data_IF_624450569152
#
_entry.id   IF_624450569152
#
_cell.length_a   1.000
_cell.length_b   1.000
_cell.length_c   1.000
_cell.angle_alpha   90.00
_cell.angle_beta   90.00
_cell.angle_gamma   90.00
#
_symmetry.space_group_name_H-M   'P 1'
#
loop_
_entity.id
_entity.type
_entity.pdbx_description
1 polymer ?
#
# COMPACT_ATOMS: atom_id res chain seq x y z
N UNK A 1 -43.10 68.34 -33.88
CA UNK A 1 -43.89 68.69 -35.04
C UNK A 1 -43.88 66.82 -35.10
N UNK A 2 -45.16 66.49 -35.45
CA UNK A 2 -46.14 65.40 -35.24
C UNK A 2 -46.07 64.51 -35.73
N UNK A 3 -46.83 63.42 -35.23
CA UNK A 3 -46.37 61.96 -35.26
C UNK A 3 -47.32 61.09 -36.53
N UNK A 4 -47.16 60.10 -37.19
CA UNK A 4 -47.60 59.44 -37.74
C UNK A 4 -47.11 57.68 -37.44
N UNK A 5 -48.41 57.06 -37.56
CA UNK A 5 -49.56 56.58 -38.35
C UNK A 5 -49.14 54.97 -37.63
N UNK A 6 -49.83 54.72 -36.83
CA UNK A 6 -50.58 53.20 -36.74
C UNK A 6 -51.35 52.23 -38.21
N UNK A 7 -50.88 51.40 -38.74
CA UNK A 7 -51.83 50.92 -39.91
C UNK A 7 -51.67 49.16 -39.20
N UNK A 8 -52.82 48.49 -39.13
CA UNK A 8 -52.89 46.89 -38.59
C UNK A 8 -52.74 46.17 -40.02
N UNK A 9 -51.92 45.26 -39.67
CA UNK A 9 -51.85 44.20 -41.10
C UNK A 9 -53.22 42.83 -40.68
N UNK A 10 -53.99 42.75 -42.11
CA UNK A 10 -55.03 42.20 -42.22
C UNK A 10 -54.75 40.46 -42.16
N UNK A 11 -55.76 39.94 -41.75
CA UNK A 11 -55.59 38.48 -41.18
C UNK A 11 -56.36 37.53 -42.57
N UNK A 12 -55.28 36.71 -43.02
CA UNK A 12 -55.67 35.50 -43.98
C UNK A 12 -56.06 34.17 -43.05
N UNK A 13 -56.84 33.72 -43.33
CA UNK A 13 -57.01 32.11 -42.42
C UNK A 13 -56.16 31.27 -42.90
N UNK A 14 -55.76 30.16 -41.82
CA UNK A 14 -55.05 29.36 -41.59
C UNK A 14 -55.90 27.84 -42.26
N UNK A 15 -55.52 27.15 -43.16
CA UNK A 15 -56.17 25.46 -43.24
C UNK A 15 -55.74 24.83 -42.34
N UNK A 16 -56.69 24.24 -41.54
CA UNK A 16 -56.29 23.06 -40.90
C UNK A 16 -55.94 21.67 -41.51
N UNK A 17 -54.78 21.17 -40.62
CA UNK A 17 -54.15 19.77 -41.45
C UNK A 17 -53.85 19.55 -39.85
N UNK A 18 -54.99 18.29 -39.76
CA UNK A 18 -54.57 17.28 -38.81
C UNK A 18 -53.29 16.16 -39.23
N UNK A 19 -52.50 17.11 -38.50
CA UNK A 19 -51.19 15.56 -38.46
C UNK A 19 -51.43 14.95 -37.20
N UNK A 20 -51.48 13.25 -37.21
CA UNK A 20 -51.20 12.72 -36.61
C UNK A 20 -50.01 12.67 -36.42
N UNK A 21 -49.27 13.33 -35.08
CA UNK A 21 -48.01 12.80 -34.44
C UNK A 21 -48.02 11.69 -33.46
N UNK A 22 -47.19 10.59 -34.02
CA UNK A 22 -47.13 9.65 -32.97
C UNK A 22 -45.99 9.82 -32.40
N UNK A 23 -46.02 9.98 -31.12
CA UNK A 23 -45.01 10.57 -30.03
C UNK A 23 -44.58 9.20 -29.66
N UNK A 24 -43.66 8.52 -30.29
CA UNK A 24 -42.47 7.56 -29.86
C UNK A 24 -41.63 8.04 -28.51
N UNK A 25 -41.64 7.56 -27.39
CA UNK A 25 -41.50 7.50 -26.49
C UNK A 25 -40.43 6.78 -26.40
N UNK A 26 -39.19 7.22 -26.84
CA UNK A 26 -37.55 6.27 -26.71
C UNK A 26 -37.53 6.66 -24.94
N UNK A 27 -38.21 5.89 -23.99
CA UNK A 27 -37.76 5.58 -22.80
C UNK A 27 -36.04 4.97 -22.55
N UNK A 28 -35.37 5.93 -22.54
CA UNK A 28 -33.73 5.32 -22.46
C UNK A 28 -34.22 4.86 -20.78
N UNK A 29 -34.42 3.64 -20.93
CA UNK A 29 -33.74 2.26 -20.10
C UNK A 29 -31.99 2.45 -19.69
N UNK A 30 -31.73 4.00 -18.86
CA UNK A 30 -30.80 3.57 -17.88
C UNK A 30 -30.42 2.48 -17.09
N UNK A 31 -30.03 1.27 -17.47
CA UNK A 31 -29.62 0.21 -16.93
C UNK A 31 -28.81 0.53 -15.65
N UNK A 32 -29.44 1.13 -14.55
CA UNK A 32 -28.70 0.86 -13.36
C UNK A 32 -27.99 -0.58 -13.05
N UNK A 33 -27.56 -0.79 -13.69
CA UNK A 33 -26.44 -2.18 -12.65
C UNK A 33 -26.61 -2.15 -11.20
N UNK A 34 -27.25 -2.62 -10.65
CA UNK A 34 -27.40 -2.96 -9.36
C UNK A 34 -26.37 -3.96 -9.28
N UNK A 35 -25.13 -3.51 -8.42
CA UNK A 35 -24.87 -4.38 -7.77
C UNK A 35 -25.09 -4.97 -6.84
N UNK A 36 -25.70 -6.28 -7.18
CA UNK A 36 -26.74 -7.49 -6.15
C UNK A 36 -24.96 -7.06 -4.89
N UNK A 37 -25.40 -6.65 -3.53
CA UNK A 37 -24.49 -7.22 -2.51
C UNK A 37 -24.69 -8.42 -2.30
N UNK A 38 -23.41 -8.72 -2.74
CA UNK A 38 -23.54 -10.35 -2.77
C UNK A 38 -23.68 -10.85 -0.79
N UNK A 39 -24.42 -11.84 -0.58
CA UNK A 39 -24.06 -11.86 0.92
C UNK A 39 -22.62 -13.08 1.06
N UNK A 40 -22.19 -12.57 1.91
CA UNK A 40 -21.34 -13.60 2.20
C UNK A 40 -21.29 -15.06 2.48
N UNK A 41 -20.46 -15.18 1.63
CA UNK A 41 -20.45 -16.80 1.88
C UNK A 41 -19.81 -17.64 3.61
N UNK A 42 -20.87 -18.10 3.92
CA UNK A 42 -20.19 -19.01 5.22
C UNK A 42 -18.72 -19.80 4.67
N UNK A 43 -17.93 -19.75 5.92
CA UNK A 43 -16.62 -20.56 5.63
C UNK A 43 -16.73 -21.83 5.36
N UNK A 44 -16.33 -21.45 4.58
CA UNK A 44 -16.21 -23.41 3.05
C UNK A 44 -14.99 -23.89 3.91
N UNK A 45 -15.15 -25.72 4.50
CA UNK A 45 -13.95 -25.92 4.67
C UNK A 45 -13.20 -26.51 3.26
N UNK A 46 -11.55 -26.42 3.33
CA UNK A 46 -10.78 -26.48 2.90
C UNK A 46 -9.68 -27.47 3.12
N UNK A 47 -8.73 -28.03 2.19
CA UNK A 47 -8.10 -28.64 2.66
C UNK A 47 -6.10 -27.47 2.44
N UNK A 48 -5.54 -27.63 4.05
CA UNK A 48 -4.84 -26.57 4.25
C UNK A 48 -3.72 -26.38 3.27
N UNK A 49 -2.77 -25.45 3.13
CA UNK A 49 -2.06 -25.07 2.42
C UNK A 49 -0.44 -25.94 3.10
N UNK A 50 0.22 -26.86 2.34
CA UNK A 50 1.44 -27.41 3.05
C UNK A 50 2.44 -27.24 4.30
N UNK A 51 2.20 -25.67 3.88
CA UNK A 51 2.84 -24.79 4.95
C UNK A 51 2.54 -24.85 6.12
N UNK A 52 1.62 -25.21 6.86
CA UNK A 52 0.69 -25.08 7.01
C UNK A 52 0.56 -25.97 8.00
N UNK A 53 0.49 -25.89 9.60
CA UNK A 53 0.36 -27.21 10.27
C UNK A 53 -0.58 -28.14 10.28
N UNK A 54 -0.08 -29.39 9.76
CA UNK A 54 -1.22 -30.63 9.14
C UNK A 54 -2.80 -30.79 9.84
N UNK A 55 -2.68 -30.83 11.47
CA UNK A 55 -3.58 -30.81 12.15
C UNK A 55 -4.50 -29.70 12.06
N UNK A 56 -4.24 -28.20 11.84
CA UNK A 56 -4.57 -27.30 11.18
C UNK A 56 -5.94 -27.39 10.34
N UNK A 57 -7.02 -26.52 10.77
CA UNK A 57 -8.57 -26.75 10.13
C UNK A 57 -9.00 -25.57 9.31
N UNK A 58 -8.31 -25.07 7.98
CA UNK A 58 -8.72 -24.29 6.71
C UNK A 58 -10.19 -24.12 6.24
N UNK A 59 -10.55 -22.65 6.05
CA UNK A 59 -11.68 -22.20 5.18
C UNK A 59 -11.59 -21.46 4.40
N UNK A 60 -12.24 -21.29 3.21
CA UNK A 60 -12.11 -20.14 2.40
C UNK A 60 -13.77 -19.74 1.77
N UNK A 61 -13.88 -18.29 1.61
CA UNK A 61 -14.79 -17.64 1.03
C UNK A 61 -14.96 -16.55 0.71
N UNK A 62 -16.15 -15.86 0.40
CA UNK A 62 -15.94 -14.69 -0.24
C UNK A 62 -16.70 -13.46 0.68
N UNK A 63 -16.25 -12.41 1.00
CA UNK A 63 -16.80 -11.64 1.73
C UNK A 63 -18.13 -10.76 1.19
N UNK A 64 -18.74 -11.01 0.23
CA UNK A 64 -19.68 -10.59 -0.50
C UNK A 64 -19.66 -9.06 -0.65
N UNK A 65 -17.90 -8.27 -1.02
CA UNK A 65 -18.26 -7.31 -1.55
C UNK A 65 -17.27 -7.10 -2.95
N UNK A 66 -16.37 -8.84 -3.20
CA UNK A 66 -15.48 -9.24 -3.97
C UNK A 66 -14.14 -9.34 -3.54
N UNK A 67 -13.92 -9.76 -2.26
CA UNK A 67 -12.74 -10.08 -1.67
C UNK A 67 -12.83 -11.67 -1.42
N UNK A 68 -11.72 -11.95 -1.43
CA UNK A 68 -12.07 -13.79 -1.48
C UNK A 68 -11.20 -13.99 0.19
N UNK A 69 -11.10 -14.71 0.93
CA UNK A 69 -10.45 -15.12 1.95
C UNK A 69 -10.15 -16.42 2.14
N UNK A 70 -9.36 -16.43 3.37
CA UNK A 70 -8.60 -17.45 3.98
C UNK A 70 -8.80 -17.24 5.60
N UNK A 71 -8.84 -18.56 6.00
CA UNK A 71 -9.07 -18.63 7.50
C UNK A 71 -8.52 -20.02 7.53
N UNK A 72 -7.58 -19.77 8.79
CA UNK A 72 -6.54 -21.29 9.34
C UNK A 72 -6.68 -21.42 10.83
N UNK A 73 -7.25 -21.98 11.52
CA UNK A 73 -7.20 -22.37 13.16
C UNK A 73 -6.30 -23.32 13.29
N UNK A 74 -5.39 -23.52 14.33
CA UNK A 74 -4.58 -24.27 14.74
C UNK A 74 -5.24 -25.52 15.36
N UNK A 75 -4.66 -26.91 15.57
CA UNK A 75 -5.73 -27.56 15.88
C UNK A 75 -6.14 -27.26 16.92
N UNK A 76 -5.74 -27.22 18.35
CA UNK A 76 -6.53 -26.61 19.55
C UNK A 76 -7.05 -25.51 19.43
N UNK A 77 -7.88 -24.76 18.45
CA UNK A 77 -8.34 -23.42 18.80
C UNK A 77 -9.18 -23.74 19.63
N UNK A 78 -9.14 -22.42 20.80
CA UNK A 78 -10.29 -22.31 22.14
C UNK A 78 -10.70 -20.74 22.35
N UNK A 79 -10.51 -19.95 21.05
CA UNK A 79 -10.74 -18.97 20.74
C UNK A 79 -9.52 -17.80 21.82
N UNK A 80 -8.47 -18.52 21.10
CA UNK A 80 -7.15 -17.41 22.30
C UNK A 80 -6.37 -16.31 21.34
N UNK A 81 -6.19 -16.43 20.39
CA UNK A 81 -5.23 -15.40 19.30
C UNK A 81 -5.87 -15.56 18.11
N UNK A 82 -6.51 -14.29 17.81
CA UNK A 82 -6.73 -14.04 16.28
C UNK A 82 -5.95 -13.14 15.64
N UNK A 83 -5.06 -13.48 14.85
CA UNK A 83 -4.46 -12.64 13.62
C UNK A 83 -5.05 -12.29 12.42
N UNK A 84 -5.69 -11.28 12.38
CA UNK A 84 -6.40 -10.65 11.05
C UNK A 84 -4.81 -9.66 10.23
N UNK A 85 -4.84 -10.63 9.24
CA UNK A 85 -3.91 -10.43 8.07
C UNK A 85 -3.74 -9.46 6.96
N UNK A 86 -3.07 -8.51 7.01
CA UNK A 86 -3.13 -7.41 5.97
C UNK A 86 -2.14 -7.66 5.27
N UNK A 87 -2.37 -7.97 3.87
CA UNK A 87 -1.22 -8.48 2.79
C UNK A 87 -0.26 -7.37 2.08
N UNK A 88 0.94 -7.67 1.92
CA UNK A 88 1.52 -6.50 1.42
C UNK A 88 1.34 -6.26 -0.60
N UNK A 89 1.64 -5.51 -0.90
CA UNK A 89 1.06 -5.50 -2.50
C UNK A 89 1.30 -3.68 -2.71
N UNK A 90 0.50 -2.95 -3.71
CA UNK A 90 -0.75 -3.31 -4.46
C UNK A 90 -0.91 -4.68 -5.16
N UNK A 91 -1.76 -5.29 -5.06
CA UNK A 91 -1.81 -6.19 -5.99
C UNK A 91 -2.15 -5.39 -7.57
N UNK A 92 -1.55 -5.87 -8.87
CA UNK A 92 -2.28 -5.53 -10.41
C UNK A 92 -3.76 -5.06 -10.30
N UNK A 93 -4.50 -3.88 -10.70
CA UNK A 93 -5.18 -3.50 -10.85
C UNK A 93 -6.49 -4.43 -11.62
N UNK A 94 -7.46 -4.52 -11.17
CA UNK A 94 -8.66 -5.37 -11.23
C UNK A 94 -9.46 -6.01 -10.07
N UNK A 95 -9.95 -7.12 -10.40
CA UNK A 95 -11.06 -7.56 -9.41
C UNK A 95 -9.93 -8.61 -8.79
N UNK A 96 -10.14 -9.15 -7.17
CA UNK A 96 -9.83 -9.97 -6.51
C UNK A 96 -9.25 -11.00 -7.37
N UNK A 97 -7.99 -11.77 -6.72
CA UNK A 97 -7.64 -13.38 -7.13
C UNK A 97 -7.78 -14.16 -5.65
N UNK A 98 -8.57 -14.73 -5.89
CA UNK A 98 -8.55 -16.12 -4.91
C UNK A 98 -7.42 -16.22 -4.61
N UNK A 99 -6.09 -16.99 -5.37
CA UNK A 99 -4.87 -17.36 -5.37
C UNK A 99 -4.11 -16.33 -4.32
N UNK A 100 -4.55 -15.27 -4.58
CA UNK A 100 -3.58 -14.10 -3.84
C UNK A 100 -4.07 -14.58 -1.83
N UNK A 101 -5.30 -14.97 -1.46
CA UNK A 101 -5.25 -15.00 0.08
C UNK A 101 -4.59 -16.41 0.34
N UNK A 102 -4.16 -17.14 -0.40
CA UNK A 102 -3.46 -18.49 -0.52
C UNK A 102 -2.18 -18.74 -0.34
N UNK A 103 -1.43 -17.83 -1.12
CA UNK A 103 -0.04 -17.45 -1.02
C UNK A 103 0.16 -16.62 0.27
N UNK A 104 -0.38 -16.01 0.75
CA UNK A 104 -0.43 -15.17 2.05
C UNK A 104 -0.73 -16.14 3.18
N UNK A 105 -1.63 -17.08 2.72
CA UNK A 105 -1.78 -18.04 3.93
C UNK A 105 -0.22 -18.67 4.17
N UNK A 106 0.35 -19.18 3.20
CA UNK A 106 1.34 -19.91 2.86
C UNK A 106 2.88 -19.16 3.45
N UNK A 107 2.72 -18.29 3.12
CA UNK A 107 4.22 -17.19 3.59
C UNK A 107 3.92 -16.70 5.19
N UNK A 108 2.54 -16.85 5.43
CA UNK A 108 2.45 -16.35 7.22
C UNK A 108 2.02 -17.34 7.69
N UNK A 109 2.34 -18.83 7.67
CA UNK A 109 2.03 -19.70 8.00
C UNK A 109 2.43 -20.03 9.54
N UNK A 110 3.67 -19.54 9.64
CA UNK A 110 4.52 -18.98 10.80
C UNK A 110 3.45 -18.96 12.11
N UNK A 111 2.32 -17.83 11.83
CA UNK A 111 1.44 -17.53 12.97
C UNK A 111 0.56 -18.82 13.00
N UNK A 112 0.21 -19.23 12.34
CA UNK A 112 -0.84 -20.40 12.88
C UNK A 112 0.59 -21.77 13.58
N UNK A 113 1.74 -21.85 13.07
CA UNK A 113 2.75 -22.79 14.13
C UNK A 113 2.85 -22.37 15.30
N UNK A 114 2.74 -20.73 15.23
CA UNK A 114 2.72 -19.81 16.67
C UNK A 114 1.64 -20.26 17.90
N UNK A 115 0.95 -20.98 17.07
CA UNK A 115 -0.38 -21.32 17.72
C UNK A 115 -1.54 -20.08 17.65
N UNK A 116 -1.79 -19.55 16.75
CA UNK A 116 -2.30 -18.21 16.68
C UNK A 116 -3.73 -18.39 15.61
N UNK A 117 -4.61 -18.10 15.49
CA UNK A 117 -5.69 -18.25 14.01
C UNK A 117 -5.23 -17.43 13.41
N UNK A 118 -5.62 -17.19 11.87
CA UNK A 118 -4.66 -16.41 10.85
C UNK A 118 -6.24 -16.05 10.29
N UNK A 119 -6.50 -15.13 9.39
CA UNK A 119 -7.15 -14.87 8.62
C UNK A 119 -6.81 -13.50 7.92
N UNK A 120 -6.71 -13.82 6.57
CA UNK A 120 -6.44 -12.87 5.30
C UNK A 120 -7.24 -12.92 4.63
N UNK A 121 -7.56 -11.01 3.51
CA UNK A 121 -8.59 -10.99 2.72
C UNK A 121 -7.39 -10.65 1.59
N UNK A 122 -7.66 -10.69 0.58
CA UNK A 122 -7.67 -10.45 -1.08
C UNK A 122 -7.54 -8.85 -0.82
N UNK A 123 -8.66 -8.45 -0.38
CA UNK A 123 -9.11 -7.01 -0.80
C UNK A 123 -9.87 -7.52 -1.84
N UNK A 124 -11.40 -6.65 -1.82
CA UNK A 124 -11.89 -6.46 -2.96
C UNK A 124 -12.00 -6.78 -3.99
N UNK A 125 -10.22 -5.82 -4.33
CA UNK A 125 -10.11 -5.28 -6.13
C UNK A 125 -8.53 -4.97 -5.66
N UNK A 126 -7.52 -5.54 -7.03
CA UNK A 126 -6.10 -5.00 -6.88
C UNK A 126 -5.92 -3.20 -7.13
N UNK A 127 -4.80 -2.92 -6.86
CA UNK A 127 -4.50 -1.57 -6.87
C UNK A 127 -4.42 -0.78 -5.62
N UNK A 128 -3.84 0.59 -5.66
CA UNK A 128 -4.18 1.11 -4.52
C UNK A 128 -5.67 1.56 -3.71
N UNK A 129 -5.50 1.93 -2.34
CA UNK A 129 -6.46 1.18 -1.86
C UNK A 129 -6.96 1.18 -0.29
N UNK A 130 -6.08 1.88 0.80
CA UNK A 130 -5.96 2.02 1.99
C UNK A 130 -6.80 1.45 2.83
N UNK A 131 -8.18 2.71 2.80
CA UNK A 131 -8.63 2.52 3.87
C UNK A 131 -9.98 1.54 3.11
N UNK A 132 -9.66 1.51 1.52
CA UNK A 132 -10.77 0.03 1.11
C UNK A 132 -10.51 -1.34 1.68
N UNK A 133 -8.98 -1.64 1.70
CA UNK A 133 -8.51 -2.55 2.50
C UNK A 133 -8.51 -2.70 3.55
N UNK A 134 -8.38 -1.78 4.69
CA UNK A 134 -8.47 -1.65 6.40
C UNK A 134 -10.65 -2.12 6.36
N UNK A 135 -11.34 -1.50 5.67
CA UNK A 135 -12.69 -1.89 5.36
C UNK A 135 -12.66 -3.74 5.27
N UNK A 136 -12.30 -4.04 4.34
CA UNK A 136 -12.11 -5.31 3.70
C UNK A 136 -11.97 -6.90 5.03
N UNK A 137 -10.50 -6.16 5.55
CA UNK A 137 -9.51 -6.71 6.63
C UNK A 137 -10.77 -6.47 7.75
N UNK A 138 -11.39 -5.69 8.05
CA UNK A 138 -12.95 -5.14 9.59
C UNK A 138 -13.82 -6.45 9.17
N UNK A 139 -14.37 -6.59 7.39
CA UNK A 139 -15.54 -7.11 7.70
C UNK A 139 -14.91 -8.81 7.42
N UNK A 140 -13.94 -9.51 7.02
CA UNK A 140 -13.23 -10.09 7.01
C UNK A 140 -13.32 -11.03 8.80
N UNK A 141 -12.94 -10.08 9.53
CA UNK A 141 -12.73 -10.08 10.98
C UNK A 141 -14.21 -10.42 11.67
N UNK A 142 -15.26 -9.56 10.94
CA UNK A 142 -16.51 -9.97 11.33
C UNK A 142 -17.11 -10.86 10.71
N UNK A 143 -16.87 -11.68 9.59
CA UNK A 143 -17.44 -12.78 9.38
C UNK A 143 -16.72 -13.88 10.19
N UNK A 144 -15.38 -14.15 10.53
CA UNK A 144 -14.75 -14.92 11.15
C UNK A 144 -15.75 -14.67 12.79
N UNK A 145 -15.77 -13.99 13.53
CA UNK A 145 -16.48 -13.40 14.73
C UNK A 145 -17.43 -14.19 14.69
N UNK A 146 -18.43 -14.04 13.54
CA UNK A 146 -20.11 -15.04 13.77
C UNK A 146 -19.93 -16.04 13.35
N UNK A 147 -18.87 -16.74 12.69
CA UNK A 147 -18.84 -18.38 12.55
C UNK A 147 -18.05 -19.18 13.64
N UNK A 148 -16.72 -18.50 14.20
CA UNK A 148 -16.01 -18.99 15.35
C UNK A 148 -16.30 -18.26 16.56
N UNK A 149 -16.78 -17.55 16.32
CA UNK A 149 -16.78 -16.76 17.84
C UNK A 149 -15.35 -15.75 18.32
N UNK A 150 -15.94 -14.82 19.00
CA UNK A 150 -14.96 -14.06 19.19
C UNK A 150 -13.64 -14.40 20.13
N UNK A 151 -12.52 -14.14 19.80
CA UNK A 151 -10.96 -14.68 19.98
C UNK A 151 -10.76 -13.36 21.43
N UNK A 152 -10.22 -14.56 22.58
CA UNK A 152 -9.96 -13.41 23.49
C UNK A 152 -9.20 -12.33 22.52
N UNK A 153 -8.00 -11.97 22.12
CA UNK A 153 -7.70 -11.56 21.28
C UNK A 153 -6.97 -10.68 20.32
N UNK A 154 -7.38 -10.00 19.47
CA UNK A 154 -7.63 -9.66 18.05
C UNK A 154 -6.35 -8.61 17.97
N UNK A 155 -5.17 -9.32 17.31
CA UNK A 155 -4.25 -8.31 16.56
C UNK A 155 -4.34 -8.39 15.02
N UNK A 156 -3.99 -7.18 14.77
CA UNK A 156 -3.89 -6.41 13.33
C UNK A 156 -2.40 -7.11 13.06
N UNK A 157 -1.95 -7.49 11.90
CA UNK A 157 -0.48 -7.98 11.57
C UNK A 157 -0.83 -7.18 9.94
N UNK A 158 0.28 -6.09 10.04
CA UNK A 158 0.28 -5.69 8.51
C UNK A 158 1.57 -5.70 7.89
N UNK A 159 2.12 -6.28 6.66
CA UNK A 159 3.39 -6.38 5.94
C UNK A 159 3.26 -5.61 4.77
N UNK A 160 4.62 -4.29 4.84
CA UNK A 160 4.54 -3.48 3.46
C UNK A 160 3.51 -2.54 3.46
N UNK A 161 3.08 -2.77 2.26
CA UNK A 161 1.74 -2.17 1.99
C UNK A 161 0.51 -2.15 2.77
N UNK A 162 0.47 -3.62 3.44
CA UNK A 162 -0.56 -4.11 4.40
C UNK A 162 -0.13 -3.66 5.77
N UNK A 163 0.78 -2.73 5.95
CA UNK A 163 1.47 -2.20 6.94
C UNK A 163 0.70 -0.73 7.49
N UNK A 164 0.39 0.04 6.09
CA UNK A 164 -0.09 1.37 5.98
C UNK A 164 -1.46 0.61 6.23
N UNK A 165 -2.61 -0.40 6.06
CA UNK A 165 -3.67 -1.14 5.86
C UNK A 165 -3.46 -1.37 7.25
N UNK A 166 -2.98 -2.00 8.19
CA UNK A 166 -3.59 -2.58 9.62
C UNK A 166 -3.28 -1.07 10.35
N UNK A 167 -2.26 -0.32 10.06
CA UNK A 167 -2.17 1.01 10.80
C UNK A 167 -3.32 1.86 11.01
N UNK A 168 -4.00 2.07 9.36
CA UNK A 168 -5.42 2.92 9.09
C UNK A 168 -6.43 1.93 9.40
N UNK A 169 -6.49 0.79 9.78
CA UNK A 169 -7.55 -0.03 10.34
C UNK A 169 -7.99 -0.05 12.16
N UNK A 170 -6.60 0.24 12.99
CA UNK A 170 -6.21 0.33 13.78
C UNK A 170 -7.07 2.30 14.16
N UNK A 171 -6.56 2.69 13.71
CA UNK A 171 -6.85 4.22 13.86
C UNK A 171 -8.32 4.25 13.19
N UNK A 172 -9.29 3.30 12.34
CA UNK A 172 -10.56 3.79 11.85
C UNK A 172 -11.67 3.13 12.63
N UNK A 173 -10.90 2.08 13.21
CA UNK A 173 -11.77 1.19 14.42
C UNK A 173 -11.41 1.20 15.69
N UNK A 174 -10.76 2.58 16.21
CA UNK A 174 -9.96 2.73 17.28
C UNK A 174 -11.41 2.63 18.37
N UNK A 175 -11.08 2.71 19.62
CA UNK A 175 -12.04 2.94 20.67
C UNK A 175 -12.86 4.11 20.61
N UNK A 176 -14.31 3.90 20.48
CA UNK A 176 -15.32 5.30 20.36
C UNK A 176 -15.53 5.52 21.54
N UNK A 177 -16.04 6.33 22.18
CA UNK A 177 -17.10 6.64 23.10
C UNK A 177 -16.83 6.11 24.27
N UNK A 178 -15.67 5.65 24.78
CA UNK A 178 -15.49 4.41 25.98
C UNK A 178 -15.65 2.77 25.62
N UNK A 179 -15.72 2.56 24.31
CA UNK A 179 -16.15 1.48 23.93
C UNK A 179 -14.86 0.78 23.07
N UNK A 180 -13.99 0.08 23.39
CA UNK A 180 -13.14 -0.89 23.39
C UNK A 180 -13.07 -1.20 22.10
N UNK A 181 -12.22 -0.65 20.89
CA UNK A 181 -12.12 -1.48 19.35
C UNK A 181 -12.21 -2.92 19.45
N UNK A 182 -12.31 -3.17 17.98
CA UNK A 182 -11.93 -4.77 17.95
C UNK A 182 -10.53 -5.16 18.03
N UNK A 183 -9.51 -4.52 17.93
CA UNK A 183 -8.35 -4.72 17.69
C UNK A 183 -7.53 -4.59 19.34
N UNK A 184 -6.74 -5.68 19.74
CA UNK A 184 -6.18 -4.94 20.84
C UNK A 184 -4.85 -5.29 20.70
N UNK A 185 -4.44 -5.23 19.66
CA UNK A 185 -3.00 -4.78 19.30
C UNK A 185 -2.65 -4.77 17.54
N UNK A 186 -1.62 -3.88 17.50
CA UNK A 186 -0.38 -4.15 16.10
C UNK A 186 0.58 -4.16 15.90
N UNK A 187 0.54 -5.25 15.09
CA UNK A 187 2.15 -5.78 14.38
C UNK A 187 2.38 -5.43 13.17
N UNK A 188 3.30 -4.40 13.05
CA UNK A 188 3.83 -3.76 11.49
C UNK A 188 4.93 -4.68 11.32
N UNK A 189 5.12 -5.13 9.93
CA UNK A 189 6.42 -5.86 9.51
C UNK A 189 6.89 -5.34 8.04
N UNK A 190 8.04 -4.62 8.09
CA UNK A 190 8.60 -3.77 6.78
C UNK A 190 7.39 -3.08 6.29
N UNK A 191 6.88 -2.10 7.02
CA UNK A 191 5.50 -1.58 6.60
C UNK A 191 5.69 -0.28 5.84
N UNK A 192 4.74 -0.08 4.60
CA UNK A 192 4.68 1.31 4.19
C UNK A 192 4.32 2.45 5.40
N UNK A 193 4.83 2.53 6.03
CA UNK A 193 4.31 3.71 7.39
C UNK A 193 4.13 5.51 7.00
N UNK A 194 4.58 5.34 5.82
CA UNK A 194 4.65 7.23 5.38
C UNK A 194 3.41 7.40 4.58
N UNK A 195 2.51 6.75 4.90
CA UNK A 195 1.23 7.07 3.68
C UNK A 195 1.09 7.95 2.70
N UNK A 196 0.32 8.54 2.15
CA UNK A 196 0.42 9.43 1.54
C UNK A 196 1.40 9.42 0.31
N UNK A 197 1.44 11.08 0.02
CA UNK A 197 2.94 11.13 -0.87
C UNK A 197 3.84 11.25 -0.12
N UNK A 198 4.28 11.33 0.66
CA UNK A 198 5.42 10.63 2.04
C UNK A 198 6.25 9.75 1.62
N UNK A 199 4.84 8.52 0.94
CA UNK A 199 5.93 7.12 0.93
C UNK A 199 6.07 7.24 -0.09
N UNK A 200 5.58 8.18 -1.08
CA UNK A 200 5.82 7.83 -2.94
C UNK A 200 6.41 9.24 -3.66
N UNK A 201 6.66 10.16 -3.03
CA UNK A 201 7.15 11.36 -3.76
C UNK A 201 8.53 10.79 -4.33
N UNK A 202 9.69 9.97 -3.85
CA UNK A 202 10.46 9.66 -3.89
C UNK A 202 10.76 9.09 -5.45
N UNK A 203 9.39 8.04 -5.63
CA UNK A 203 9.32 7.73 -7.28
C UNK A 203 8.76 8.56 -8.50
N UNK A 204 8.31 9.57 -7.82
CA UNK A 204 8.42 10.82 -8.87
C UNK A 204 10.00 11.24 -9.27
N UNK A 205 10.50 11.34 -7.93
CA UNK A 205 11.83 12.19 -8.43
C UNK A 205 12.93 11.17 -9.06
N UNK A 206 12.95 9.46 -8.72
CA UNK A 206 13.40 8.62 -9.77
C UNK A 206 12.87 8.36 -10.70
N UNK A 207 11.62 8.85 -11.19
CA UNK A 207 10.88 9.15 -12.78
C UNK A 207 11.49 10.19 -13.54
N UNK A 208 11.69 11.47 -12.78
CA UNK A 208 12.68 12.56 -13.65
C UNK A 208 13.91 12.35 -13.73
N UNK A 209 14.56 11.93 -12.97
CA UNK A 209 15.70 11.43 -12.95
C UNK A 209 16.34 10.51 -13.54
N UNK A 210 15.82 9.55 -13.91
CA UNK A 210 15.50 8.46 -14.73
C UNK A 210 15.56 9.08 -16.29
N UNK A 211 14.24 9.69 -16.29
CA UNK A 211 13.80 10.44 -17.70
C UNK A 211 15.01 11.09 -18.60
N UNK A 212 15.50 11.82 -17.36
CA UNK A 212 16.45 12.84 -17.47
C UNK A 212 17.88 12.26 -18.43
N UNK A 213 18.62 11.30 -17.70
CA UNK A 213 19.65 9.99 -17.57
C UNK A 213 19.15 9.11 -18.75
N UNK A 214 18.23 8.10 -19.24
CA UNK A 214 18.24 7.32 -19.54
C UNK A 214 17.46 7.75 -21.39
N UNK A 215 16.09 9.31 -20.76
CA UNK A 215 15.73 9.36 -22.08
C UNK A 215 14.47 8.81 -23.01
N UNK A 216 14.62 7.37 -22.26
CA UNK A 216 13.61 6.18 -22.54
C UNK A 216 12.28 5.61 -22.01
N UNK A 217 11.90 6.38 -21.14
CA UNK A 217 10.28 6.37 -20.66
C UNK A 217 9.76 7.40 -20.30
N UNK A 218 8.97 8.04 -20.91
CA UNK A 218 8.91 7.60 -22.66
C UNK A 218 9.89 7.65 -23.33
N UNK A 219 10.22 6.89 -24.80
CA UNK A 219 11.34 7.30 -25.76
C UNK A 219 10.63 8.57 -26.05
N UNK A 220 11.69 9.28 -26.87
CA UNK A 220 11.68 10.14 -28.10
C UNK A 220 10.75 10.41 -29.13
N UNK A 221 10.61 9.24 -29.76
CA UNK A 221 9.53 8.85 -30.24
C UNK A 221 8.24 8.50 -30.11
N UNK A 222 7.98 8.33 -28.81
CA UNK A 222 6.74 7.94 -28.04
C UNK A 222 5.63 9.10 -27.95
N UNK A 223 4.45 8.74 -27.77
CA UNK A 223 3.51 9.80 -26.88
C UNK A 223 4.11 9.90 -25.77
N UNK A 224 4.70 11.92 -25.52
CA UNK A 224 4.57 12.31 -24.22
C UNK A 224 3.60 12.76 -23.04
N UNK A 225 4.29 12.63 -22.00
CA UNK A 225 2.97 12.49 -21.50
C UNK A 225 3.66 12.70 -19.52
N UNK A 226 3.30 13.41 -18.80
CA UNK A 226 3.80 13.91 -17.62
C UNK A 226 4.06 12.95 -16.26
N UNK A 227 5.31 12.60 -16.36
CA UNK A 227 5.89 11.38 -15.07
C UNK A 227 4.88 11.36 -14.70
N UNK A 228 4.20 12.36 -13.68
CA UNK A 228 3.98 11.90 -12.31
C UNK A 228 2.46 10.69 -13.27
N UNK A 229 1.87 11.00 -13.89
CA UNK A 229 0.94 10.13 -14.38
C UNK A 229 1.02 8.66 -14.56
N UNK A 230 2.63 8.00 -14.69
CA UNK A 230 2.66 6.96 -14.33
C UNK A 230 3.34 6.18 -16.05
N UNK A 231 1.90 6.05 -16.54
CA UNK A 231 1.64 5.40 -17.81
C UNK A 231 0.49 5.95 -18.35
N UNK A 232 -0.26 6.14 -19.51
CA UNK A 232 -1.24 6.70 -20.16
C UNK A 232 -2.20 4.80 -20.18
N UNK A 233 -3.24 5.06 -20.19
CA UNK A 233 -4.31 4.39 -20.30
C UNK A 233 -4.38 3.23 -21.32
N UNK A 234 -4.09 3.73 -22.20
CA UNK A 234 -3.92 3.03 -23.80
C UNK A 234 -2.29 2.31 -24.24
N UNK A 235 -1.10 2.70 -23.37
CA UNK A 235 -0.30 2.62 -23.64
C UNK A 235 -0.01 0.96 -23.19
N UNK A 236 0.41 0.32 -24.47
CA UNK A 236 1.09 -0.98 -24.36
C UNK A 236 2.27 -1.30 -23.82
N UNK A 237 3.29 -0.75 -23.24
CA UNK A 237 4.41 -0.83 -22.38
C UNK A 237 3.95 -1.67 -21.11
N UNK A 238 5.19 -3.42 -21.58
CA UNK A 238 4.86 -4.15 -20.26
C UNK A 238 5.90 -3.83 -19.48
N UNK A 239 6.19 -4.59 -18.44
CA UNK A 239 7.21 -4.52 -17.15
C UNK A 239 8.41 -5.18 -18.18
N UNK A 240 8.79 -6.35 -18.62
CA UNK A 240 9.31 -6.88 -18.94
C UNK A 240 10.06 -5.90 -20.14
N UNK A 241 9.48 -5.12 -21.19
CA UNK A 241 9.87 -4.21 -21.81
C UNK A 241 10.22 -3.10 -20.80
N UNK A 242 9.80 -2.50 -19.82
CA UNK A 242 10.56 -1.24 -19.28
C UNK A 242 11.81 -1.73 -18.34
N UNK A 243 11.55 -3.30 -18.09
CA UNK A 243 13.01 -3.67 -17.29
C UNK A 243 14.52 -3.82 -19.08
N UNK A 244 13.92 -4.07 -19.78
CA UNK A 244 14.77 -3.91 -21.17
C UNK A 244 15.32 -2.77 -21.24
N UNK A 245 14.21 -1.60 -21.07
CA UNK A 245 15.25 -0.36 -21.93
C UNK A 245 15.64 0.18 -20.26
N UNK A 246 15.59 -0.05 -18.87
CA UNK A 246 16.57 0.07 -17.55
C UNK A 246 17.33 -0.32 -18.11
N UNK A 247 17.37 -1.57 -18.57
CA UNK A 247 19.18 -2.76 -18.75
C UNK A 247 19.82 -1.71 -20.02
N UNK A 248 19.04 -1.35 -20.80
CA UNK A 248 20.12 -0.99 -21.84
C UNK A 248 20.73 0.52 -21.96
N UNK A 249 19.92 0.86 -20.84
CA UNK A 249 20.27 2.66 -20.23
C UNK A 249 21.49 1.91 -19.29
N UNK A 250 21.20 1.43 -18.01
CA UNK A 250 22.01 1.25 -16.99
C UNK A 250 22.99 0.10 -16.89
N UNK A 251 22.53 -1.42 -17.85
CA UNK A 251 23.29 -2.52 -17.60
C UNK A 251 23.19 -3.00 -16.10
N UNK A 252 21.71 -2.49 -15.74
CA UNK A 252 21.38 -3.07 -13.87
C UNK A 252 21.43 -4.54 -13.80
N UNK A 253 20.86 -5.20 -14.86
CA UNK A 253 20.98 -6.62 -15.47
C UNK A 253 22.33 -7.43 -15.49
N UNK A 254 23.89 -6.65 -15.71
CA UNK A 254 24.98 -7.30 -15.88
C UNK A 254 25.44 -7.31 -15.07
N UNK A 255 26.52 -7.94 -14.76
CA UNK A 255 27.78 -8.20 -13.83
C UNK A 255 28.22 -6.60 -14.36
N UNK A 256 29.10 -5.82 -13.32
CA UNK A 256 29.65 -5.24 -13.65
C UNK A 256 31.08 -5.01 -14.59
N UNK A 257 31.51 -6.06 -14.79
CA UNK A 257 32.28 -6.11 -15.69
C UNK A 257 31.79 -6.08 -17.17
N UNK A 258 30.43 -6.07 -17.30
CA UNK A 258 30.26 -6.46 -18.92
C UNK A 258 29.45 -4.76 -18.88
N UNK A 259 29.29 -4.01 -18.07
CA UNK A 259 28.86 -2.69 -18.22
C UNK A 259 29.70 -2.22 -18.94
N UNK A 260 28.97 -1.14 -20.47
CA UNK A 260 29.69 -0.22 -20.86
C UNK A 260 29.88 1.03 -19.57
N UNK A 261 31.67 2.00 -20.04
CA UNK A 261 31.41 2.94 -19.08
C UNK A 261 30.14 4.14 -19.39
N UNK A 262 29.37 4.29 -19.90
CA UNK A 262 28.13 4.96 -20.15
C UNK A 262 27.15 4.72 -19.26
N UNK A 263 26.99 3.11 -19.30
CA UNK A 263 26.02 2.33 -18.25
C UNK A 263 26.50 2.42 -16.55
N UNK A 264 27.19 2.51 -16.39
CA UNK A 264 28.28 2.68 -14.86
C UNK A 264 27.66 4.05 -14.55
N UNK A 265 28.13 4.98 -15.50
CA UNK A 265 28.05 6.43 -15.27
C UNK A 265 26.71 6.66 -14.83
N UNK A 266 25.47 6.59 -15.94
CA UNK A 266 24.34 6.67 -15.69
C UNK A 266 23.38 5.92 -14.64
N UNK A 267 23.98 4.59 -14.46
CA UNK A 267 23.54 3.85 -13.17
C UNK A 267 24.03 4.48 -11.69
N UNK A 268 25.30 4.95 -11.67
CA UNK A 268 25.45 5.80 -10.16
C UNK A 268 24.89 7.34 -10.70
N UNK A 269 24.96 7.92 -11.44
CA UNK A 269 24.07 8.69 -10.85
C UNK A 269 22.93 9.02 -10.77
N UNK A 270 21.59 7.78 -11.33
CA UNK A 270 20.77 7.19 -10.53
C UNK A 270 20.39 7.01 -8.97
N UNK A 271 21.50 6.26 -9.41
CA UNK A 271 21.62 5.76 -7.80
C UNK A 271 21.70 6.89 -6.84
N UNK A 272 23.02 7.44 -7.01
CA UNK A 272 23.65 8.27 -5.66
C UNK A 272 23.08 9.74 -5.72
N UNK A 273 21.81 10.17 -6.78
CA UNK A 273 20.61 10.87 -6.13
C UNK A 273 19.58 10.66 -5.53
N UNK A 274 18.74 9.50 -6.15
CA UNK A 274 17.58 8.50 -5.48
C UNK A 274 18.28 8.15 -4.05
N UNK A 275 18.95 7.49 -4.21
CA UNK A 275 20.08 6.95 -2.56
C UNK A 275 18.69 5.53 -2.52
N UNK A 276 19.30 5.07 -3.69
CA UNK A 276 18.03 3.48 -3.56
C UNK A 276 19.77 2.56 -3.63
N UNK A 277 19.21 1.22 -3.62
CA UNK A 277 20.11 -0.19 -4.12
C UNK A 277 19.88 -0.35 -5.17
N UNK A 278 21.03 -0.64 -5.81
CA UNK A 278 21.00 -1.48 -7.13
C UNK A 278 19.61 -2.22 -7.64
N UNK A 279 19.52 -3.31 -7.18
CA UNK A 279 18.82 -4.29 -7.11
C UNK A 279 17.43 -3.81 -7.21
N UNK A 280 17.29 -2.55 -6.56
CA UNK A 280 15.32 -2.13 -6.45
C UNK A 280 15.29 -0.94 -7.47
N UNK A 281 16.08 -0.88 -8.22
CA UNK A 281 15.72 0.26 -9.60
C UNK A 281 14.26 -0.22 -10.09
N UNK A 282 14.65 -1.24 -10.96
CA UNK A 282 13.65 -1.98 -11.78
C UNK A 282 11.92 -1.87 -10.90
N UNK A 283 12.37 -2.32 -10.00
CA UNK A 283 11.12 -2.46 -8.92
C UNK A 283 10.32 -0.71 -8.62
N UNK A 284 11.29 -0.50 -8.41
CA UNK A 284 10.99 1.48 -8.00
C UNK A 284 10.15 1.83 -9.45
N UNK A 285 10.60 2.07 -10.06
CA UNK A 285 10.44 2.33 -11.54
C UNK A 285 8.81 1.47 -11.97
N UNK A 286 8.72 0.22 -12.04
CA UNK A 286 7.69 -0.72 -11.89
C UNK A 286 6.31 0.04 -11.02
N UNK A 287 7.09 0.66 -9.63
CA UNK A 287 5.66 1.33 -8.90
C UNK A 287 5.67 2.44 -9.62
N UNK A 288 6.84 3.16 -10.03
CA UNK A 288 6.46 4.46 -10.50
C UNK A 288 5.43 4.72 -11.88
N UNK A 289 5.16 3.64 -12.48
CA UNK A 289 4.49 3.30 -13.76
C UNK A 289 3.65 2.69 -13.42
N UNK A 290 3.43 2.10 -13.30
CA UNK A 290 1.88 1.05 -12.94
C UNK A 290 0.85 1.44 -11.53
N UNK A 291 1.51 1.71 -10.43
CA UNK A 291 1.07 1.81 -9.44
C UNK A 291 0.21 3.39 -9.29
N UNK A 292 1.47 4.42 -10.22
CA UNK A 292 0.97 5.56 -10.29
C UNK A 292 -0.05 5.85 -11.19
N UNK A 293 -0.39 5.20 -12.41
CA UNK A 293 -1.17 5.16 -13.13
C UNK A 293 -2.76 4.74 -12.76
N UNK A 294 -2.42 3.43 -11.70
CA UNK A 294 -3.97 2.95 -11.00
C UNK A 294 -4.10 4.59 -10.10
N UNK A 295 -2.93 4.60 -9.18
CA UNK A 295 -3.40 5.65 -8.22
C UNK A 295 -4.17 7.74 -8.82
N UNK A 296 -3.48 8.02 -9.95
CA UNK A 296 -3.42 9.10 -10.70
C UNK A 296 -4.84 8.85 -11.13
N UNK A 297 -4.86 7.97 -12.10
CA UNK A 297 -5.73 7.68 -13.14
C UNK A 297 -7.23 7.08 -12.99
N UNK A 298 -7.24 6.12 -11.82
CA UNK A 298 -8.29 5.29 -11.34
C UNK A 298 -8.74 5.59 -10.32
N UNK A 299 -8.14 6.64 -9.18
CA UNK A 299 -8.07 7.31 -7.92
C UNK A 299 -8.43 8.29 -7.48
N UNK A 300 -7.85 9.15 -8.24
CA UNK A 300 -8.08 10.39 -7.81
C UNK A 300 -8.44 11.32 -9.20
N UNK A 301 -9.23 10.91 -10.51
CA UNK A 301 -9.19 11.09 -11.25
C UNK A 301 -8.55 12.46 -11.74
N UNK A 302 -7.60 11.60 -12.47
CA UNK A 302 -6.24 12.10 -13.35
C UNK A 302 -5.19 13.20 -12.78
N UNK A 303 -5.95 13.67 -11.65
CA UNK A 303 -5.27 14.99 -10.95
C UNK A 303 -3.76 14.08 -9.84
N UNK A 304 -2.69 14.88 -10.37
CA UNK A 304 -1.86 14.67 -9.38
C UNK A 304 -1.55 14.83 -7.98
N UNK A 305 -1.41 13.73 -7.57
CA UNK A 305 -0.82 13.72 -6.01
C UNK A 305 0.85 14.05 -5.79
N UNK A 306 1.09 13.57 -6.44
CA UNK A 306 2.81 13.86 -6.41
C UNK A 306 3.78 15.46 -6.74
N UNK A 307 4.39 15.98 -6.26
CA UNK A 307 5.17 16.86 -6.79
C UNK A 307 6.55 16.35 -6.62
N UNK A 308 7.74 18.04 -6.96
CA UNK A 308 9.10 17.80 -6.67
C UNK A 308 9.54 19.18 -7.40
N UNK A 309 8.36 20.25 -7.26
CA UNK A 309 8.90 21.83 -6.93
C UNK A 309 9.79 22.10 -5.52
N UNK A 310 10.84 22.96 -5.72
CA UNK A 310 11.59 22.77 -4.58
C UNK A 310 12.43 21.85 -4.09
N UNK A 311 12.41 20.80 -4.70
CA UNK A 311 13.27 19.18 -4.30
C UNK A 311 14.75 19.95 -5.16
N UNK A 312 16.05 19.89 -4.48
CA UNK A 312 17.22 19.78 -4.94
C UNK A 312 17.83 18.37 -4.91
N UNK A 313 18.21 18.59 -5.67
CA UNK A 313 19.15 16.95 -6.33
C UNK A 313 20.37 17.02 -5.89
N UNK A 314 20.80 16.28 -5.61
CA UNK A 314 22.31 16.20 -4.77
C UNK A 314 23.14 15.01 -5.46
N UNK A 315 24.67 14.95 -6.16
CA UNK A 315 24.87 13.35 -6.48
C UNK A 315 25.27 13.07 -7.58
N UNK A 316 24.99 14.46 -8.71
CA UNK A 316 24.97 14.19 -10.32
C UNK A 316 26.58 14.63 -10.31
N UNK A 317 27.31 14.52 -11.64
CA UNK A 317 28.41 15.19 -11.74
C UNK A 317 28.11 16.58 -12.18
N UNK A 318 26.82 17.05 -12.27
CA UNK A 318 27.01 18.25 -12.33
C UNK A 318 25.64 18.77 -11.84
N UNK A 319 25.36 18.79 -10.36
CA UNK A 319 23.96 19.22 -10.08
C UNK A 319 23.39 20.58 -10.34
N UNK A 320 23.86 21.52 -10.52
CA UNK A 320 23.45 22.85 -11.19
C UNK A 320 22.58 22.53 -12.16
N UNK A 321 23.53 22.11 -13.20
CA UNK A 321 22.65 21.65 -14.82
C UNK A 321 21.63 20.54 -14.61
N UNK A 322 21.79 19.40 -13.51
CA UNK A 322 21.15 18.65 -13.36
C UNK A 322 19.31 19.36 -12.95
N UNK A 323 20.02 20.10 -11.66
CA UNK A 323 18.34 21.04 -11.42
C UNK A 323 17.68 21.47 -12.15
N UNK A 324 18.52 22.26 -13.18
CA UNK A 324 17.79 22.72 -14.07
C UNK A 324 17.21 22.39 -15.12
N UNK A 325 17.63 20.84 -15.64
CA UNK A 325 17.21 20.34 -16.74
C UNK A 325 16.24 19.39 -16.27
N UNK A 326 16.19 18.91 -14.94
CA UNK A 326 14.96 18.04 -14.84
C UNK A 326 13.49 18.68 -14.48
N UNK A 327 12.95 17.62 -15.10
CA UNK A 327 11.37 18.00 -15.24
C UNK A 327 10.63 18.57 -13.60
N UNK A 328 9.89 19.38 -13.91
CA UNK A 328 9.23 20.04 -12.18
C UNK A 328 7.73 19.79 -12.34
N UNK A 329 6.93 19.33 -11.55
CA UNK A 329 5.81 18.92 -11.22
C UNK A 329 5.91 19.83 -10.47
N UNK A 330 4.55 20.51 -9.94
CA UNK A 330 3.45 20.98 -8.69
C UNK A 330 2.35 19.95 -8.52
N UNK A 331 2.33 19.08 -7.28
CA UNK A 331 1.14 18.56 -6.30
C UNK A 331 -0.23 19.12 -6.81
N UNK A 332 -0.86 18.69 -7.32
CA UNK A 332 -2.48 19.56 -6.57
C UNK A 332 -3.00 19.04 -5.38
N UNK A 333 -3.52 20.14 -4.55
CA UNK A 333 -4.00 20.22 -3.38
C UNK A 333 -5.07 19.45 -3.18
N UNK A 334 -5.82 19.19 -3.74
CA UNK A 334 -6.71 18.53 -3.59
C UNK A 334 -6.29 16.87 -3.90
N UNK A 335 -5.70 16.61 -4.42
CA UNK A 335 -5.22 15.02 -4.76
C UNK A 335 -4.36 14.66 -3.60
N UNK A 336 -3.23 15.54 -3.13
CA UNK A 336 -3.08 15.16 -1.97
C UNK A 336 -3.35 15.28 -0.87
N UNK A 337 -4.36 15.83 -0.35
CA UNK A 337 -5.76 15.60 0.87
C UNK A 337 -6.05 14.70 0.28
N UNK A 338 -6.64 14.06 -0.68
CA UNK A 338 -8.03 12.87 -1.11
C UNK A 338 -6.80 11.89 -0.74
N UNK A 339 -5.60 11.47 -0.98
CA UNK A 339 -4.22 10.79 -1.20
C UNK A 339 -3.93 10.65 0.51
N UNK A 340 -4.20 11.64 1.10
CA UNK A 340 -3.73 11.81 2.53
C UNK A 340 -5.07 11.30 3.61
N UNK A 341 -6.17 11.53 3.31
CA UNK A 341 -7.33 10.68 3.91
C UNK A 341 -7.61 9.31 3.89
N UNK A 342 -7.50 9.11 2.48
CA UNK A 342 -6.98 7.24 2.22
C UNK A 342 -5.74 6.72 3.20
N UNK A 343 -4.48 7.19 2.81
CA UNK A 343 -3.82 6.34 3.59
C UNK A 343 -2.32 6.90 4.71
N UNK A 344 -2.81 8.21 4.59
CA UNK A 344 -2.04 9.11 5.61
C UNK A 344 -2.43 8.37 7.04
N UNK A 345 -0.99 7.81 7.96
CA UNK A 345 -1.56 7.76 9.22
C UNK A 345 -1.59 9.00 10.10
N UNK A 346 -2.99 8.72 10.78
CA UNK A 346 -3.75 10.35 11.42
C UNK A 346 -2.17 10.11 12.69
N UNK A 347 -2.36 8.63 13.77
CA UNK A 347 -1.10 8.53 14.79
C UNK A 347 -2.55 8.43 15.76
N UNK A 348 -3.94 8.37 15.64
CA UNK A 348 -4.56 8.24 16.90
C UNK A 348 -4.95 6.51 16.90
N UNK A 349 -4.44 6.19 16.95
CA UNK A 349 -4.42 4.51 17.90
C UNK A 349 -4.36 4.78 19.27
N UNK A 350 -4.90 3.60 19.72
CA UNK A 350 -5.40 4.01 21.41
C UNK A 350 -5.19 2.23 21.47
N UNK A 351 -4.11 1.61 20.72
CA UNK A 351 -3.82 0.14 21.24
C UNK A 351 -2.19 0.18 21.14
N UNK A 352 -1.69 -1.02 21.86
CA UNK A 352 -0.06 -1.52 21.41
C UNK A 352 0.54 -1.32 20.32
N UNK A 353 1.66 -0.87 19.17
CA UNK A 353 2.11 -0.94 18.54
C UNK A 353 3.49 -1.24 18.35
N UNK A 354 3.42 -2.60 18.01
CA UNK A 354 4.91 -3.25 17.52
C UNK A 354 5.06 -3.30 16.40
N UNK A 355 6.39 -2.67 15.96
CA UNK A 355 6.64 -2.82 14.85
C UNK A 355 8.19 -3.74 14.64
N UNK A 356 8.90 -4.22 13.14
CA UNK A 356 9.90 -5.11 13.00
C UNK A 356 10.00 -4.60 11.50
N UNK A 357 11.63 -3.67 11.82
CA UNK A 357 12.05 -3.40 10.01
C UNK A 357 13.52 -3.81 9.82
N UNK A 358 13.41 -4.23 8.25
CA UNK A 358 15.10 -4.24 8.03
C UNK A 358 15.54 -3.25 7.96
N UNK A 359 16.84 -3.24 8.29
CA UNK A 359 17.56 -2.16 8.43
C UNK A 359 17.88 -1.88 6.39
N UNK A 360 18.58 -2.76 5.94
CA UNK A 360 19.00 -2.54 4.57
C UNK A 360 17.31 -3.08 3.78
N UNK A 361 16.13 -3.01 4.16
CA UNK A 361 14.87 -3.15 3.21
C UNK A 361 15.57 -2.01 2.00
N UNK A 362 15.25 -2.86 0.80
CA UNK A 362 15.62 -2.11 -0.43
C UNK A 362 14.52 -1.66 -1.20
N UNK A 363 12.69 -1.81 -0.57
CA UNK A 363 11.69 -1.32 -0.95
C UNK A 363 10.68 -0.42 0.17
N UNK A 364 10.40 -0.81 1.33
CA UNK A 364 10.05 -0.13 2.11
C UNK A 364 11.34 0.67 2.89
N UNK A 365 11.68 2.08 2.70
CA UNK A 365 12.75 2.44 3.72
C UNK A 365 12.31 2.39 5.20
N UNK A 366 13.56 1.71 6.08
CA UNK A 366 13.74 1.44 7.23
C UNK A 366 13.18 3.41 7.95
N UNK A 367 13.71 4.40 6.55
CA UNK A 367 13.41 5.74 7.52
C UNK A 367 11.96 5.83 7.76
N UNK A 368 10.78 5.07 6.84
CA UNK A 368 9.51 5.64 7.23
C UNK A 368 9.20 5.18 8.83
N UNK A 369 10.12 4.46 9.33
CA UNK A 369 9.90 4.23 11.30
C UNK A 369 9.85 5.45 11.60
N UNK A 370 10.84 6.39 11.15
CA UNK A 370 10.91 7.75 12.01
C UNK A 370 9.66 8.96 11.64
N UNK A 371 9.44 8.49 10.43
CA UNK A 371 7.80 9.36 9.89
C UNK A 371 6.48 8.87 10.95
N UNK A 372 6.79 7.57 10.64
CA UNK A 372 5.55 7.06 11.47
C UNK A 372 5.77 7.29 13.54
N UNK A 373 6.85 7.01 13.75
CA UNK A 373 6.81 7.49 15.10
C UNK A 373 6.96 9.31 15.50
N UNK A 374 7.05 9.82 14.49
CA UNK A 374 7.23 11.38 14.51
C UNK A 374 5.28 11.27 14.34
N UNK A 375 4.68 10.81 13.66
CA UNK A 375 3.08 11.06 13.64
C UNK A 375 2.61 10.72 15.12
N UNK A 376 3.51 9.80 15.69
CA UNK A 376 2.11 9.38 16.74
C UNK A 376 2.64 10.36 17.86
N UNK A 377 4.04 10.78 17.76
CA UNK A 377 4.32 11.28 18.74
C UNK A 377 3.65 12.80 18.61
N UNK A 378 3.36 13.34 17.49
CA UNK A 378 2.43 14.55 17.42
C UNK A 378 0.87 14.56 17.59
N UNK A 379 0.62 13.14 17.60
CA UNK A 379 -0.62 13.13 18.15
C UNK A 379 -0.55 12.46 19.50
N UNK A 380 0.19 12.94 20.14
CA UNK A 380 0.67 12.24 21.76
C UNK A 380 -0.28 10.58 21.78
N UNK A 381 0.56 10.11 21.26
CA UNK A 381 0.38 8.53 21.25
C UNK A 381 1.84 8.03 21.02
N UNK A 382 2.51 8.41 21.41
CA UNK A 382 4.16 8.15 21.24
C UNK A 382 4.58 6.90 21.81
N UNK A 383 3.84 6.82 23.31
CA UNK A 383 3.85 5.44 24.28
C UNK A 383 3.26 4.21 24.04
N UNK A 384 2.88 4.83 22.82
CA UNK A 384 1.84 3.52 22.31
C UNK A 384 2.83 1.95 21.48
N UNK A 385 4.07 3.26 20.86
CA UNK A 385 4.62 2.76 19.72
C UNK A 385 6.16 1.86 20.51
N UNK A 386 6.60 0.79 20.00
CA UNK A 386 7.73 0.30 20.46
C UNK A 386 8.67 -0.58 18.67
N UNK A 387 8.99 0.27 18.34
CA UNK A 387 10.03 -0.37 17.45
C UNK A 387 11.30 -0.78 17.24
N UNK A 388 11.37 -1.99 16.61
CA UNK A 388 12.32 -3.14 16.39
C UNK A 388 13.18 -3.18 15.07
N UNK A 389 13.94 -3.50 15.08
CA UNK A 389 14.60 -3.53 13.95
C UNK A 389 15.74 -4.83 13.27
N UNK A 390 16.09 -5.28 12.28
CA UNK A 390 16.74 -6.46 12.28
C UNK A 390 17.63 -6.49 10.98
N UNK A 391 18.69 -6.62 10.91
CA UNK A 391 20.43 -7.03 10.35
C UNK A 391 19.72 -7.43 9.39
N UNK A 392 19.14 -7.70 8.57
CA UNK A 392 18.69 -7.80 7.28
C UNK A 392 18.15 -7.04 5.66
N UNK A 393 18.90 -7.43 5.09
CA UNK A 393 17.96 -7.31 3.60
C UNK A 393 16.91 -7.48 2.42
N UNK A 394 15.97 -8.11 3.73
CA UNK A 394 15.18 -8.29 2.89
C UNK A 394 14.27 -7.68 3.37
N UNK A 395 12.97 -7.44 2.55
CA UNK A 395 11.41 -6.92 2.38
C UNK A 395 10.39 -7.57 2.87
N UNK A 396 9.95 -8.66 2.62
CA UNK A 396 8.50 -8.83 2.84
C UNK A 396 8.95 -10.20 3.94
N UNK A 397 9.69 -11.07 4.35
CA UNK A 397 9.61 -11.90 5.27
C UNK A 397 11.35 -11.88 5.75
N UNK A 398 11.28 -11.93 6.97
CA UNK A 398 12.29 -12.13 7.93
C UNK A 398 12.55 -13.05 8.67
N UNK A 399 13.44 -13.22 9.32
CA UNK A 399 13.74 -14.56 9.86
C UNK A 399 12.57 -14.96 11.38
N UNK A 400 12.26 -16.12 10.95
CA UNK A 400 11.28 -17.15 11.57
C UNK A 400 10.86 -16.95 12.81
N UNK A 401 12.12 -16.75 14.07
CA UNK A 401 12.05 -16.92 15.14
C UNK A 401 11.51 -15.64 15.38
N UNK A 402 12.01 -14.32 14.92
CA UNK A 402 11.16 -12.87 15.19
C UNK A 402 9.45 -12.97 15.72
N UNK A 403 9.29 -13.32 14.43
CA UNK A 403 7.85 -13.22 14.35
C UNK A 403 7.03 -14.15 15.73
N UNK A 404 7.52 -14.92 16.33
CA UNK A 404 6.23 -15.84 17.33
C UNK A 404 7.01 -14.83 18.20
N UNK A 405 7.89 -14.11 19.18
CA UNK A 405 9.18 -13.41 19.75
C UNK A 405 8.11 -12.45 19.37
N UNK A 406 8.05 -11.56 18.88
CA UNK A 406 6.93 -10.32 18.52
C UNK A 406 5.57 -10.38 19.23
N UNK A 407 5.44 -11.38 18.53
CA UNK A 407 3.67 -11.65 19.23
C UNK A 407 3.78 -11.78 20.75
N UNK A 408 4.82 -12.60 21.31
CA UNK A 408 4.92 -13.00 22.25
C UNK A 408 4.59 -12.00 22.82
N UNK A 409 5.94 -10.63 23.00
CA UNK A 409 5.85 -9.79 23.69
C UNK A 409 4.82 -8.68 23.30
N UNK A 410 4.05 -8.44 22.13
CA UNK A 410 3.27 -8.08 22.30
C UNK A 410 1.53 -8.17 22.95
N UNK A 411 1.77 -9.56 23.39
CA UNK A 411 0.83 -10.49 23.92
C UNK A 411 0.93 -9.93 25.60
N UNK A 412 1.79 -9.61 25.97
CA UNK A 412 2.68 -9.77 27.38
C UNK A 412 2.19 -8.14 27.67
N UNK A 413 2.60 -7.27 26.35
CA UNK A 413 1.77 -5.85 27.01
C UNK A 413 0.14 -6.02 27.00
N UNK A 414 -0.68 -6.59 26.14
CA UNK A 414 -1.86 -6.46 26.20
C UNK A 414 -2.18 -6.49 27.74
N UNK A 415 -1.89 -7.81 27.45
CA UNK A 415 -2.36 -8.97 28.75
C UNK A 415 -2.00 -8.66 30.24
N UNK A 416 -0.68 -8.18 30.19
CA UNK A 416 -0.43 -7.99 31.19
C UNK A 416 0.41 -6.13 31.74
N UNK A 417 0.25 -5.26 30.75
CA UNK A 417 0.74 -4.17 30.80
C UNK A 417 2.47 -3.93 30.67
N UNK A 418 2.70 -4.89 30.36
CA UNK A 418 4.16 -5.29 30.13
C UNK A 418 4.99 -4.81 29.13
N UNK A 419 5.16 -3.33 29.03
CA UNK A 419 5.63 -2.81 27.57
C UNK A 419 6.88 -3.58 27.29
N UNK A 420 7.11 -4.14 26.10
CA UNK A 420 8.45 -4.32 25.88
C UNK A 420 9.40 -3.24 25.45
N UNK A 421 10.90 -3.19 25.28
CA UNK A 421 12.24 -2.93 25.01
C UNK A 421 12.67 -3.89 23.75
N UNK A 422 13.18 -2.93 22.67
CA UNK A 422 13.74 -3.91 22.15
C UNK A 422 14.77 -5.20 22.32
N UNK A 423 15.76 -4.93 23.40
CA UNK A 423 16.39 -5.53 24.35
C UNK A 423 15.44 -6.86 24.53
N UNK A 424 14.32 -6.57 25.27
CA UNK A 424 13.55 -7.70 25.61
C UNK A 424 13.06 -8.35 24.44
N UNK A 425 12.77 -7.87 23.74
CA UNK A 425 12.42 -8.91 22.46
C UNK A 425 13.28 -9.38 21.82
N UNK A 426 14.58 -9.14 21.55
CA UNK A 426 15.77 -9.53 21.03
C UNK A 426 16.09 -10.90 21.76
N UNK A 427 16.08 -10.23 23.32
CA UNK A 427 16.50 -11.93 24.65
C UNK A 427 15.14 -12.79 24.36
N UNK A 428 14.28 -12.10 24.19
CA UNK A 428 13.11 -13.48 24.14
C UNK A 428 12.60 -14.01 22.92
N UNK A 429 13.41 -13.66 21.76
CA UNK A 429 13.70 -14.20 20.15
C UNK A 429 14.45 -15.01 20.22
N UNK A 430 15.76 -15.13 21.37
CA UNK A 430 16.63 -16.15 20.96
C UNK A 430 15.61 -17.39 21.89
N UNK A 431 14.82 -17.21 22.44
CA UNK A 431 13.90 -18.32 22.99
C UNK A 431 13.65 -19.20 22.12
N UNK A 432 12.97 -18.58 20.87
CA UNK A 432 12.08 -19.68 19.70
C UNK A 432 13.14 -19.49 18.95
N UNK A 433 14.55 -19.59 18.57
CA UNK A 433 15.38 -19.91 18.11
C UNK A 433 15.98 -21.84 17.70
N UNK A 434 15.46 -22.68 19.19
CA UNK A 434 15.01 -23.87 19.07
C UNK A 434 14.20 -24.26 18.17
N UNK A 435 12.48 -23.91 18.02
CA UNK A 435 11.85 -24.23 17.47
C UNK A 435 11.86 -23.63 16.30
N UNK A 436 12.43 -22.62 15.88
CA UNK A 436 12.54 -21.37 14.58
C UNK A 436 13.37 -21.69 13.86
N UNK A 437 14.55 -22.15 14.58
CA UNK A 437 16.00 -21.76 13.63
C UNK A 437 16.65 -20.75 13.97
N UNK A 438 17.83 -20.81 13.44
CA UNK A 438 18.91 -19.59 14.71
C UNK A 438 19.20 -18.14 13.39
N UNK A 439 17.49 -17.47 13.82
CA UNK A 439 17.31 -16.81 12.43
C UNK A 439 16.69 -15.45 13.20
N UNK A 440 17.47 -15.11 14.68
CA UNK A 440 17.27 -13.41 15.24
C UNK A 440 18.06 -12.53 15.43
N UNK A 441 17.98 -11.63 13.85
CA UNK A 441 18.42 -10.90 13.49
C UNK A 441 19.01 -9.37 13.82
N UNK A 442 17.69 -9.33 15.35
CA UNK A 442 17.48 -8.40 16.19
C UNK A 442 18.70 -7.30 16.43
N UNK A 443 18.76 -6.04 16.06
CA UNK A 443 19.52 -4.73 16.78
C UNK A 443 19.07 -3.64 17.50
N UNK A 444 18.68 -4.20 18.93
CA UNK A 444 18.09 -3.30 19.76
C UNK A 444 18.40 -1.64 19.95
N UNK A 445 19.46 -2.04 20.10
CA UNK A 445 20.51 -0.08 19.63
C UNK A 445 20.22 0.48 18.14
N UNK A 446 19.43 -0.01 17.37
CA UNK A 446 19.53 0.49 15.79
C UNK A 446 18.16 1.66 16.24
N UNK A 447 18.30 2.45 15.48
CA UNK A 447 17.26 3.93 15.59
C UNK A 447 16.61 4.27 13.97
N UNK A 448 15.97 4.20 13.55
CA UNK A 448 15.61 4.48 12.42
C UNK A 448 16.20 6.24 12.10
N UNK A 449 16.92 6.51 11.18
CA UNK A 449 17.34 7.96 11.20
C UNK A 449 16.12 8.60 10.34
N UNK A 450 15.87 10.01 10.18
CA UNK A 450 15.00 10.82 9.59
C UNK A 450 14.71 10.37 8.00
N UNK A 451 13.54 10.43 7.77
CA UNK A 451 13.32 10.06 6.19
C UNK A 451 13.91 11.41 5.12
N UNK A 452 14.51 12.44 5.50
CA UNK A 452 14.67 13.34 5.12
C UNK A 452 16.40 12.90 4.69
N UNK A 453 16.94 11.84 5.49
CA UNK A 453 18.14 11.42 5.15
C UNK A 453 18.52 10.25 3.77
N UNK A 454 16.79 10.06 3.61
CA UNK A 454 16.79 9.59 1.78
C UNK A 454 16.15 9.87 1.42
N UNK A 455 14.74 10.59 1.33
CA UNK A 455 14.02 10.93 0.57
C UNK A 455 14.54 12.18 0.15
N UNK A 456 14.69 12.76 -0.80
CA UNK A 456 14.76 14.92 -0.96
C UNK A 456 13.53 15.07 -0.53
N UNK A 457 14.22 16.06 0.69
CA UNK A 457 13.03 16.84 1.22
C UNK A 457 12.15 17.94 -0.04
N UNK A 458 11.11 18.08 0.65
CA UNK A 458 10.02 18.95 -0.07
C UNK A 458 10.21 20.25 0.46
N UNK A 459 10.68 21.78 -0.53
CA UNK A 459 10.56 22.59 0.43
C UNK A 459 9.53 23.15 0.25
N UNK A 460 8.99 24.01 1.32
CA UNK A 460 7.25 24.60 1.53
C UNK A 460 7.21 25.82 0.04
#
# INVERSE_FOLDING_TARGET
MPPRGYHPPMRLPIPTFFAFATLMLMGSLSAIAQTASLVPTPPQPRACPAEVPAESRCYTGEDGQGAFYWIALPAQWDRGVLVMHAHGGPADTGPAKAERATEDLQRWAITVKAGYAWAGSTYRRGGYGITMAAEDTERLRSIFVQHFGPARRTILHGQSYGGGVASKAAELYAAVDGRPGPYDGVLLTSGVLGGGSVAYDFRLDLRVVYQWVCQNHPKADEPQYPLWRGLPMDAKLTRAELAERVDACTGVRKPVAQRTEQQKANLATILNVIRIPEGSLIGHLNWATWLFRDLVQLRLDGRNPFGNVGARYQGSADDAAFNAGVARYAADPQAVAALARDSAPTGQVRVPVLTLHAIHDPTAFVELESAYRETLEAAGQGERLVQTFSDESEHSYLGDAQYPALFAALLDWIDHGVKPTPDSVAARCKTFEAAYGPTCRLRPGYRSPPLATRVTPRQP
#
